data_IF_177965809825
#
_entry.id   IF_177965809825
#
_cell.length_a   1.000
_cell.length_b   1.000
_cell.length_c   1.000
_cell.angle_alpha   90.00
_cell.angle_beta   90.00
_cell.angle_gamma   90.00
#
_symmetry.space_group_name_H-M   'P 1'
#
loop_
_entity.id
_entity.type
_entity.pdbx_description
1 polymer ?
#
# COMPACT_ATOMS: atom_id res chain seq x y z
N UNK A 1 5.13 -10.32 14.00
CA UNK A 1 5.09 -10.14 12.58
C UNK A 1 4.60 -8.57 12.56
N UNK A 2 5.92 -8.32 11.27
CA UNK A 2 6.17 -6.71 11.15
C UNK A 2 5.27 -6.94 9.69
N UNK A 3 4.79 -5.25 9.71
CA UNK A 3 3.84 -5.03 8.65
C UNK A 3 5.06 -4.21 7.75
N UNK A 4 5.11 -4.48 6.48
CA UNK A 4 4.43 -5.53 5.86
C UNK A 4 5.45 -6.92 5.32
N UNK A 5 4.17 -7.73 6.03
CA UNK A 5 4.85 -9.18 6.21
C UNK A 5 5.83 -10.11 4.77
N UNK A 6 6.58 -10.88 4.36
CA UNK A 6 6.90 -11.20 3.85
C UNK A 6 5.47 -11.63 2.08
N UNK A 7 4.98 -12.02 2.58
CA UNK A 7 3.01 -12.41 1.52
C UNK A 7 3.18 -11.53 1.02
N UNK A 8 2.83 -9.96 2.01
CA UNK A 8 2.49 -9.16 1.43
C UNK A 8 3.61 -8.25 -0.11
N UNK A 9 4.46 -8.74 0.81
CA UNK A 9 6.02 -8.34 -0.42
C UNK A 9 5.48 -8.82 -1.62
N UNK A 10 5.16 -9.72 -1.57
CA UNK A 10 5.33 -11.03 -2.59
C UNK A 10 3.63 -10.84 -3.44
N UNK A 11 2.99 -10.31 -2.98
CA UNK A 11 1.81 -9.86 -3.54
C UNK A 11 1.95 -8.37 -4.53
N UNK A 12 3.04 -7.59 -3.78
CA UNK A 12 3.33 -6.70 -4.78
C UNK A 12 4.00 -6.63 -6.00
N UNK A 13 5.39 -8.01 -5.66
CA UNK A 13 6.08 -7.81 -6.60
C UNK A 13 5.29 -8.64 -8.19
N UNK A 14 4.39 -9.57 -7.51
CA UNK A 14 3.65 -9.92 -8.66
C UNK A 14 2.70 -9.21 -9.14
N UNK A 15 1.91 -8.36 -8.65
CA UNK A 15 0.99 -7.13 -9.48
C UNK A 15 1.97 -6.03 -10.04
N UNK A 16 3.44 -5.94 -9.28
CA UNK A 16 4.31 -5.07 -10.58
C UNK A 16 4.68 -5.91 -12.10
N UNK A 17 4.89 -7.12 -11.93
CA UNK A 17 5.22 -8.00 -13.30
C UNK A 17 3.98 -8.05 -14.09
N UNK A 18 2.80 -8.61 -13.26
CA UNK A 18 1.49 -7.84 -14.22
C UNK A 18 1.32 -6.63 -14.59
N UNK A 19 1.51 -5.81 -13.96
CA UNK A 19 1.53 -4.46 -14.74
C UNK A 19 2.44 -3.87 -15.49
N UNK A 20 3.67 -4.55 -15.88
CA UNK A 20 4.89 -4.56 -16.56
C UNK A 20 4.65 -5.16 -17.52
N UNK A 21 3.62 -6.25 -17.54
CA UNK A 21 3.78 -7.44 -18.79
C UNK A 21 2.69 -6.83 -19.79
N UNK A 22 1.64 -5.89 -19.08
CA UNK A 22 0.57 -5.52 -19.23
C UNK A 22 1.02 -4.44 -20.29
N UNK A 23 1.53 -3.28 -20.02
CA UNK A 23 2.15 -2.34 -20.46
C UNK A 23 2.88 -2.62 -21.90
N UNK A 24 3.99 -3.86 -21.35
CA UNK A 24 4.80 -4.43 -22.58
C UNK A 24 4.02 -4.68 -23.70
N UNK A 25 3.12 -5.40 -23.55
CA UNK A 25 2.07 -5.92 -24.54
C UNK A 25 1.19 -5.02 -25.28
N UNK A 26 0.64 -4.11 -24.39
CA UNK A 26 0.04 -2.94 -25.14
C UNK A 26 0.99 -1.79 -26.26
N UNK A 27 2.06 -1.63 -25.85
CA UNK A 27 3.34 -0.98 -26.09
C UNK A 27 3.54 -1.98 -27.94
N UNK A 28 4.09 -3.41 -27.54
CA UNK A 28 4.21 -4.10 -28.50
C UNK A 28 2.88 -4.22 -29.82
N UNK A 29 1.80 -4.32 -29.24
CA UNK A 29 0.37 -4.41 -30.05
C UNK A 29 0.50 -2.71 -30.46
N UNK A 30 0.53 -1.79 -30.16
CA UNK A 30 0.30 -0.45 -30.49
C UNK A 30 1.57 -0.10 -31.57
N UNK A 31 2.53 -0.63 -31.38
CA UNK A 31 3.99 -0.22 -32.67
C UNK A 31 3.73 -0.89 -33.62
N UNK A 32 3.23 -2.23 -33.56
CA UNK A 32 3.24 -3.70 -34.44
C UNK A 32 2.27 -4.47 -35.35
N UNK A 33 0.74 -3.69 -35.03
CA UNK A 33 -0.27 -3.91 -34.98
C UNK A 33 -0.64 -3.38 -36.34
N UNK A 34 -0.45 -2.29 -36.91
CA UNK A 34 -0.94 -1.43 -37.72
C UNK A 34 0.10 -1.84 -39.35
N UNK A 35 1.51 -2.47 -39.17
CA UNK A 35 2.04 -3.25 -39.75
C UNK A 35 1.54 -4.43 -39.88
N UNK A 36 1.44 -5.21 -39.04
CA UNK A 36 0.18 -6.56 -39.38
C UNK A 36 -0.59 -6.52 -40.30
N UNK A 37 -1.63 -5.17 -39.89
CA UNK A 37 -2.68 -4.90 -40.88
C UNK A 37 -2.85 -5.01 -42.21
N UNK A 38 -1.44 -3.97 -42.91
CA UNK A 38 -1.13 -3.75 -44.10
C UNK A 38 -1.00 -4.48 -44.45
N UNK A 39 -0.21 -5.70 -43.91
CA UNK A 39 0.73 -6.67 -44.46
C UNK A 39 -0.64 -8.35 -44.52
N UNK A 40 -1.81 -8.04 -43.88
CA UNK A 40 -2.04 -9.08 -43.40
C UNK A 40 -1.58 -10.40 -43.01
N UNK A 41 -0.69 -9.80 -42.15
CA UNK A 41 0.04 -11.02 -40.92
C UNK A 41 -0.73 -10.85 -39.50
N UNK A 42 -1.82 -11.94 -39.63
CA UNK A 42 -2.45 -12.20 -38.42
C UNK A 42 -2.81 -11.05 -37.61
N UNK A 43 -3.98 -9.89 -38.08
CA UNK A 43 -3.57 -8.53 -37.44
C UNK A 43 -4.91 -9.16 -36.19
N UNK A 44 -3.99 -8.27 -34.72
CA UNK A 44 -5.29 -8.69 -33.69
C UNK A 44 -6.51 -7.53 -34.07
N UNK A 45 -7.97 -7.94 -33.69
CA UNK A 45 -8.63 -7.40 -33.78
C UNK A 45 -9.17 -6.28 -33.04
N UNK A 46 -10.36 -5.44 -33.13
CA UNK A 46 -9.99 -3.96 -32.45
C UNK A 46 -10.66 -4.29 -31.54
N UNK A 47 -11.05 -5.55 -31.35
CA UNK A 47 -11.85 -5.80 -29.74
C UNK A 47 -11.18 -6.70 -28.91
N UNK A 48 -10.00 -7.22 -29.42
CA UNK A 48 -8.70 -7.84 -28.68
C UNK A 48 -7.65 -6.03 -28.05
N UNK A 49 -7.80 -5.49 -28.79
CA UNK A 49 -7.14 -4.16 -28.60
C UNK A 49 -8.19 -3.89 -27.29
N UNK A 50 -8.97 -3.29 -27.34
CA UNK A 50 -9.76 -2.89 -26.19
C UNK A 50 -10.26 -3.56 -25.03
N UNK A 51 -9.90 -4.69 -25.04
CA UNK A 51 -9.86 -5.94 -24.07
C UNK A 51 -8.21 -5.89 -23.42
N UNK A 52 -7.03 -5.50 -24.36
CA UNK A 52 -6.11 -5.55 -23.52
C UNK A 52 -5.96 -3.82 -23.44
N UNK A 53 -6.52 -3.31 -23.67
CA UNK A 53 -6.51 -1.94 -22.72
C UNK A 53 -7.04 -1.66 -21.37
N UNK A 54 -8.26 -2.35 -21.41
CA UNK A 54 -9.29 -2.97 -19.74
C UNK A 54 -8.26 -3.71 -19.02
N UNK A 55 -7.67 -4.71 -19.54
CA UNK A 55 -6.46 -5.30 -18.76
C UNK A 55 -5.58 -4.87 -18.29
N UNK A 56 -4.84 -3.92 -18.72
CA UNK A 56 -3.91 -2.80 -18.77
C UNK A 56 -3.93 -1.98 -17.35
N UNK A 57 -5.91 -1.63 -17.38
CA UNK A 57 -6.34 -0.71 -16.72
C UNK A 57 -6.52 -1.35 -15.47
N UNK A 58 -6.79 -2.73 -15.04
CA UNK A 58 -6.83 -3.83 -14.21
C UNK A 58 -5.80 -3.74 -13.64
N UNK A 59 -4.49 -3.89 -14.18
CA UNK A 59 -3.07 -4.76 -13.87
C UNK A 59 -2.46 -3.58 -12.68
N UNK A 60 -3.05 -1.60 -13.74
CA UNK A 60 -2.61 -0.85 -12.69
C UNK A 60 -3.19 -0.27 -11.30
N UNK A 61 -4.05 -0.78 -12.02
CA UNK A 61 -5.26 -0.47 -10.47
C UNK A 61 -4.82 -1.87 -9.42
N UNK A 62 -4.80 -3.32 -9.66
CA UNK A 62 -4.28 -4.03 -8.90
C UNK A 62 -2.64 -3.75 -8.29
N UNK A 63 -1.87 -3.22 -8.96
CA UNK A 63 -0.29 -2.72 -8.57
C UNK A 63 -0.58 -1.69 -7.43
N UNK A 64 -1.33 -0.38 -7.95
CA UNK A 64 -1.83 0.35 -6.75
C UNK A 64 -2.74 0.03 -5.71
N UNK A 65 -2.87 -0.84 -5.87
CA UNK A 65 -4.18 -1.48 -4.60
C UNK A 65 -3.41 -2.07 -3.64
N UNK A 66 -2.52 -3.06 -4.14
CA UNK A 66 -1.42 -3.81 -3.73
C UNK A 66 -0.12 -3.03 -2.98
N UNK A 67 -0.13 -1.91 -3.04
CA UNK A 67 0.95 -0.90 -2.69
C UNK A 67 -0.24 -0.06 -1.18
N UNK A 68 -1.36 0.03 -1.11
CA UNK A 68 -2.12 0.71 -0.44
C UNK A 68 -2.30 -0.31 1.02
N UNK A 69 -1.80 0.32 2.31
CA UNK A 69 -1.52 0.11 3.32
C UNK A 69 -2.86 -0.39 4.23
N UNK A 70 -3.28 -0.68 4.54
CA UNK A 70 -4.42 -1.45 5.63
C UNK A 70 -4.93 -0.20 6.79
N UNK A 71 -5.85 -0.18 6.73
CA UNK A 71 -5.96 0.97 7.58
C UNK A 71 -7.10 0.80 8.24
N UNK A 72 -7.03 0.98 9.68
CA UNK A 72 -8.32 0.92 10.27
C UNK A 72 -8.48 1.79 11.44
N UNK A 73 -10.18 2.25 11.18
CA UNK A 73 -10.62 3.70 11.62
C UNK A 73 -11.54 2.91 12.99
N UNK A 74 -11.76 3.48 14.27
CA UNK A 74 -12.58 3.11 15.32
C UNK A 74 -12.97 4.21 15.44
N UNK A 75 -14.38 4.25 15.38
CA UNK A 75 -15.37 5.44 16.03
C UNK A 75 -16.35 5.25 17.06
N UNK A 76 -16.64 6.07 17.90
CA UNK A 76 -17.34 5.92 19.24
C UNK A 76 -17.75 7.16 20.05
N UNK A 77 -18.81 7.41 20.70
CA UNK A 77 -18.85 7.76 21.67
C UNK A 77 -17.84 8.47 22.79
N UNK A 78 -17.68 9.46 22.60
CA UNK A 78 -16.41 10.17 24.20
C UNK A 78 -16.38 9.10 25.59
N UNK A 79 -14.58 8.76 25.75
CA UNK A 79 -15.32 7.61 26.84
C UNK A 79 -15.30 6.53 27.16
N UNK A 80 -15.59 5.58 25.84
CA UNK A 80 -16.04 4.12 25.57
C UNK A 80 -14.88 3.61 25.20
N UNK A 81 -13.62 3.78 25.55
CA UNK A 81 -12.67 3.17 25.26
C UNK A 81 -11.59 2.50 24.03
N UNK A 82 -11.90 3.63 23.56
CA UNK A 82 -11.34 3.85 21.36
C UNK A 82 -9.67 3.87 22.04
N UNK A 83 -9.21 4.84 22.68
CA UNK A 83 -7.96 4.30 22.84
C UNK A 83 -7.33 3.04 23.25
N UNK A 84 -7.51 2.46 24.67
CA UNK A 84 -7.58 1.55 25.02
C UNK A 84 -7.46 0.72 24.38
N UNK A 85 -8.66 0.44 23.14
CA UNK A 85 -8.43 -0.87 22.68
C UNK A 85 -7.72 0.15 21.24
N UNK A 86 -7.60 0.66 20.43
CA UNK A 86 -6.02 0.84 19.98
C UNK A 86 -4.63 0.95 20.74
N UNK A 87 -4.67 0.94 21.41
CA UNK A 87 -2.83 0.85 22.68
C UNK A 87 -3.29 -0.68 22.41
N UNK A 88 -4.28 -1.61 23.30
CA UNK A 88 -4.07 -3.13 22.93
C UNK A 88 -3.59 -3.92 22.20
N UNK A 89 -4.37 -3.34 20.76
CA UNK A 89 -4.23 -3.89 19.05
C UNK A 89 -2.64 -3.46 18.84
N UNK A 90 -1.88 -2.04 18.97
CA UNK A 90 -0.79 -1.81 19.42
C UNK A 90 0.59 -2.21 19.97
N UNK A 91 0.22 -3.27 21.35
CA UNK A 91 0.82 -3.64 22.15
C UNK A 91 1.84 -4.55 21.34
N UNK A 92 3.12 -4.52 21.58
CA UNK A 92 3.93 -4.97 21.02
C UNK A 92 4.24 -6.55 21.46
N UNK A 93 4.39 -7.57 20.37
CA UNK A 93 4.25 -9.49 20.52
C UNK A 93 5.57 -9.72 21.20
N UNK A 94 6.61 -8.47 21.25
CA UNK A 94 7.90 -8.95 21.73
C UNK A 94 8.62 -7.71 22.23
N UNK A 95 9.59 -7.40 23.42
CA UNK A 95 10.32 -5.75 23.00
C UNK A 95 11.43 -5.84 22.66
N UNK A 96 11.23 -6.32 21.15
CA UNK A 96 12.37 -6.21 19.93
C UNK A 96 11.33 -5.57 18.74
N UNK A 97 10.20 -5.53 19.05
CA UNK A 97 9.41 -5.26 18.36
C UNK A 97 8.55 -4.31 18.35
N UNK A 98 8.20 -2.88 17.93
CA UNK A 98 7.26 -1.90 17.87
C UNK A 98 6.20 -1.90 16.22
N UNK A 99 4.90 -1.85 16.75
CA UNK A 99 4.43 -1.61 15.27
C UNK A 99 3.96 -0.35 15.04
N UNK A 100 4.67 0.52 16.08
CA UNK A 100 4.17 1.80 16.02
C UNK A 100 5.43 2.60 14.97
N UNK A 101 6.56 2.08 14.57
CA UNK A 101 7.64 2.36 13.61
C UNK A 101 8.61 1.86 13.66
N UNK A 102 9.19 2.26 12.33
CA UNK A 102 10.85 1.95 12.54
C UNK A 102 11.54 3.01 11.93
N UNK A 103 12.76 3.17 12.34
CA UNK A 103 14.07 4.23 12.04
C UNK A 103 14.46 3.60 10.50
N UNK A 104 14.11 3.90 9.86
CA UNK A 104 15.06 3.76 8.63
C UNK A 104 16.61 3.81 8.54
N UNK A 105 16.89 4.63 9.12
CA UNK A 105 18.81 4.94 9.92
C UNK A 105 19.37 4.11 10.06
N UNK A 106 18.72 2.89 10.80
CA UNK A 106 19.37 2.44 12.06
C UNK A 106 19.67 0.96 11.48
N UNK A 107 19.22 0.44 10.34
CA UNK A 107 19.56 -1.00 10.22
C UNK A 107 18.95 -1.97 10.80
N UNK A 108 18.24 -3.21 10.35
CA UNK A 108 17.87 -4.13 10.74
C UNK A 108 18.07 -4.64 12.73
N UNK A 109 17.07 -4.58 13.05
CA UNK A 109 15.43 -4.50 13.11
C UNK A 109 14.85 -3.19 13.11
N UNK A 110 15.49 -2.15 13.40
CA UNK A 110 14.97 -0.54 13.46
C UNK A 110 14.34 -0.26 14.27
N UNK A 111 13.47 -0.91 14.87
CA UNK A 111 11.98 -0.55 15.67
C UNK A 111 12.04 0.63 16.55
N UNK A 112 11.08 1.58 16.82
CA UNK A 112 11.45 2.34 18.00
C UNK A 112 10.69 1.48 19.42
N UNK A 113 11.98 0.81 19.96
CA UNK A 113 11.83 -0.16 20.86
C UNK A 113 11.16 0.51 22.03
N UNK A 114 11.09 1.94 22.01
CA UNK A 114 10.23 2.28 23.76
C UNK A 114 9.20 3.38 23.07
N UNK A 115 9.01 3.34 21.66
CA UNK A 115 7.31 3.95 21.50
C UNK A 115 6.51 3.25 22.07
N UNK A 116 5.68 4.07 22.82
CA UNK A 116 4.36 3.70 23.34
C UNK A 116 3.14 4.48 22.54
N UNK A 117 2.15 3.67 22.14
CA UNK A 117 0.85 4.57 22.00
C UNK A 117 0.29 5.44 23.16
N UNK A 118 0.24 4.87 24.40
CA UNK A 118 -0.32 5.83 25.74
C UNK A 118 0.55 6.66 25.89
N UNK A 119 1.82 6.49 25.59
CA UNK A 119 2.60 7.64 26.41
C UNK A 119 3.06 8.57 25.49
N UNK A 120 3.54 8.30 24.77
CA UNK A 120 3.90 9.31 23.51
C UNK A 120 3.33 9.97 22.80
N UNK A 121 2.60 8.59 22.09
CA UNK A 121 1.40 9.63 21.10
C UNK A 121 -0.18 9.66 21.22
N UNK A 122 -0.52 9.78 22.33
CA UNK A 122 -1.69 9.98 22.83
C UNK A 122 -1.07 9.83 24.88
N UNK A 123 -0.53 11.17 25.33
CA UNK A 123 -0.66 11.26 26.67
C UNK A 123 -2.22 11.56 27.26
N UNK A 124 -2.13 10.59 28.43
CA UNK A 124 -3.04 11.08 29.44
C UNK A 124 -3.48 12.79 30.09
N UNK A 125 -2.15 12.95 29.90
CA UNK A 125 -1.96 14.05 30.64
C UNK A 125 -3.16 15.53 30.29
N UNK A 126 -3.41 15.65 29.01
CA UNK A 126 -4.40 16.70 28.25
C UNK A 126 -5.66 16.46 28.69
N UNK A 127 -6.37 16.24 29.41
CA UNK A 127 -7.85 16.12 29.42
C UNK A 127 -8.74 16.42 28.52
N UNK A 128 -8.56 15.43 27.56
CA UNK A 128 -9.17 15.61 26.28
C UNK A 128 -9.11 14.27 25.63
N UNK A 129 -9.84 13.13 26.16
CA UNK A 129 -9.33 12.11 25.80
C UNK A 129 -10.43 11.78 24.18
N UNK A 130 -10.20 12.74 23.43
CA UNK A 130 -11.54 12.72 22.47
C UNK A 130 -11.19 12.32 21.14
N UNK A 131 -10.25 12.36 20.47
CA UNK A 131 -9.97 11.86 18.90
C UNK A 131 -8.55 11.00 18.73
N UNK A 132 -8.57 10.30 19.60
CA UNK A 132 -8.21 8.50 18.91
C UNK A 132 -8.37 8.57 17.32
N UNK A 133 -8.30 8.72 16.23
CA UNK A 133 -8.24 8.11 15.06
C UNK A 133 -6.79 8.02 14.38
N UNK A 134 -6.15 7.40 14.89
CA UNK A 134 -5.19 6.21 14.35
C UNK A 134 -5.36 6.40 12.89
N UNK A 135 -5.12 7.31 12.12
CA UNK A 135 -4.91 7.12 10.56
C UNK A 135 -3.36 6.47 10.57
N UNK A 136 -3.05 5.49 10.45
CA UNK A 136 -1.65 4.59 9.77
C UNK A 136 -1.72 4.79 8.67
N UNK A 137 -1.23 6.10 8.55
CA UNK A 137 -0.66 6.65 6.59
C UNK A 137 1.17 5.64 6.71
N UNK A 138 0.83 4.29 6.42
CA UNK A 138 2.03 4.03 5.62
C UNK A 138 2.13 4.26 4.45
N UNK A 139 1.89 5.49 4.10
CA UNK A 139 2.42 5.75 3.05
C UNK A 139 3.68 5.99 3.07
N UNK A 140 4.06 5.24 1.79
CA UNK A 140 5.59 5.09 1.58
C UNK A 140 5.04 6.37 0.23
N UNK A 141 6.22 6.98 0.84
CA UNK A 141 6.49 8.54 0.15
C UNK A 141 6.08 8.47 -1.38
N UNK A 142 6.48 7.46 -1.86
CA UNK A 142 6.46 7.35 -3.68
C UNK A 142 5.45 7.92 -3.82
N UNK A 143 4.00 8.06 -3.65
CA UNK A 143 2.49 8.31 -4.15
C UNK A 143 3.00 9.77 -4.33
N UNK A 144 3.22 10.48 -3.11
CA UNK A 144 3.45 11.69 -3.18
C UNK A 144 4.88 12.46 -4.33
N UNK A 145 5.49 11.85 -4.17
CA UNK A 145 6.79 12.60 -5.34
C UNK A 145 5.81 12.38 -6.65
N UNK A 146 5.45 11.42 -7.08
CA UNK A 146 5.18 11.17 -8.40
C UNK A 146 4.31 12.20 -8.91
N UNK A 147 3.74 12.91 -7.85
CA UNK A 147 2.17 14.25 -8.41
C UNK A 147 2.93 15.31 -8.26
N UNK A 148 3.81 15.92 -8.36
CA UNK A 148 4.93 16.86 -8.34
C UNK A 148 6.01 16.99 -9.34
N UNK A 149 5.87 16.50 -10.45
CA UNK A 149 7.33 16.59 -11.70
C UNK A 149 6.45 16.66 -12.72
#
# INVERSE_FOLDING_TARGET
MGFPDDRDREIIRKAERAENLATDLANWVAEYNQERTQKDLAPIAESDEFELTRLRRLASNLYSSAKVPVAAAVYGPSQVGKSLFVGQVLQPSSDDYSPLGRDEQLGPPAYYQHLSFDYDLNPGATGSNEATALVTRFTTKDRIAASTS
#
